data_IF_322266759715
#
_entry.id   IF_322266759715
#
_cell.length_a   1.000
_cell.length_b   1.000
_cell.length_c   1.000
_cell.angle_alpha   90.00
_cell.angle_beta   90.00
_cell.angle_gamma   90.00
#
_symmetry.space_group_name_H-M   'P 1'
#
loop_
_entity.id
_entity.type
_entity.pdbx_description
1 polymer ?
#
# COMPACT_ATOMS: atom_id res chain seq x y z
N UNK A 1 -36.99 -31.96 -55.97
CA UNK A 1 -36.21 -32.52 -57.44
C UNK A 1 -34.68 -31.78 -57.70
N UNK A 2 -34.58 -30.43 -56.34
CA UNK A 2 -33.47 -29.89 -56.60
C UNK A 2 -32.72 -29.43 -55.48
N UNK A 3 -32.90 -30.11 -54.22
CA UNK A 3 -32.33 -30.03 -53.12
C UNK A 3 -30.70 -31.48 -53.19
N UNK A 4 -30.89 -31.88 -53.94
CA UNK A 4 -30.02 -33.07 -54.16
C UNK A 4 -29.04 -32.88 -54.80
N UNK A 5 -28.68 -32.63 -56.14
CA UNK A 5 -28.15 -31.40 -56.65
C UNK A 5 -27.22 -30.56 -56.05
N UNK A 6 -27.51 -29.60 -55.31
CA UNK A 6 -26.66 -29.14 -54.53
C UNK A 6 -26.26 -29.42 -53.11
N UNK A 7 -26.59 -30.44 -52.83
CA UNK A 7 -25.57 -31.31 -51.53
C UNK A 7 -24.56 -32.31 -52.35
N UNK A 8 -24.65 -32.63 -53.97
CA UNK A 8 -23.56 -33.48 -54.49
C UNK A 8 -22.63 -32.40 -55.07
N UNK A 9 -22.62 -30.92 -55.30
CA UNK A 9 -22.34 -29.75 -56.00
C UNK A 9 -20.97 -29.43 -54.60
N UNK A 10 -21.89 -29.51 -53.42
CA UNK A 10 -21.26 -29.29 -51.76
C UNK A 10 -20.24 -29.93 -51.32
N UNK A 11 -20.60 -31.14 -51.77
CA UNK A 11 -19.67 -32.34 -51.41
C UNK A 11 -18.75 -32.58 -52.07
N UNK A 12 -19.03 -32.19 -53.44
CA UNK A 12 -17.47 -32.51 -54.45
C UNK A 12 -16.59 -31.15 -53.93
N UNK A 13 -17.19 -30.27 -53.80
CA UNK A 13 -16.45 -28.86 -53.39
C UNK A 13 -15.26 -29.16 -52.17
N UNK A 14 -16.01 -29.34 -51.22
CA UNK A 14 -15.63 -29.73 -49.96
C UNK A 14 -14.60 -31.06 -49.78
N UNK A 15 -14.35 -32.17 -51.03
CA UNK A 15 -13.58 -32.76 -51.54
C UNK A 15 -12.22 -32.99 -51.69
N UNK A 16 -12.58 -31.73 -52.69
CA UNK A 16 -12.04 -30.59 -53.72
C UNK A 16 -10.87 -29.84 -52.61
N UNK A 17 -11.23 -29.44 -51.80
CA UNK A 17 -10.41 -28.64 -50.26
C UNK A 17 -9.79 -29.38 -49.97
N UNK A 18 -10.15 -30.26 -49.47
CA UNK A 18 -9.52 -31.34 -48.96
C UNK A 18 -8.32 -32.06 -49.16
N UNK A 19 -8.50 -32.46 -50.33
CA UNK A 19 -7.79 -32.89 -51.26
C UNK A 19 -6.11 -31.91 -51.27
N UNK A 20 -6.92 -30.69 -51.85
CA UNK A 20 -6.03 -29.52 -51.95
C UNK A 20 -4.78 -29.38 -50.91
N UNK A 21 -5.73 -29.57 -49.22
CA UNK A 21 -5.45 -29.25 -48.57
C UNK A 21 -3.89 -30.72 -47.94
N UNK A 22 -3.98 -31.82 -48.25
CA UNK A 22 -3.57 -32.81 -48.08
C UNK A 22 -2.48 -32.55 -48.57
N UNK A 23 -2.25 -32.19 -50.21
CA UNK A 23 -1.68 -32.24 -51.35
C UNK A 23 -0.53 -31.20 -50.50
N UNK A 24 -0.66 -29.99 -49.93
CA UNK A 24 -0.07 -28.95 -49.95
C UNK A 24 0.56 -29.51 -48.47
N UNK A 25 -0.37 -30.29 -47.40
CA UNK A 25 0.85 -30.97 -46.21
C UNK A 25 1.90 -31.83 -46.85
N UNK A 26 1.55 -32.21 -47.56
CA UNK A 26 2.84 -33.17 -48.21
C UNK A 26 3.74 -32.35 -48.79
N UNK A 27 3.29 -31.72 -49.88
CA UNK A 27 4.35 -30.87 -50.42
C UNK A 27 5.43 -30.35 -49.20
N UNK A 28 4.72 -29.89 -47.85
CA UNK A 28 5.44 -28.60 -47.11
C UNK A 28 5.84 -30.11 -45.95
N UNK A 29 5.34 -30.87 -46.37
CA UNK A 29 6.28 -32.06 -45.41
C UNK A 29 7.34 -32.73 -46.00
N UNK A 30 6.91 -32.86 -47.46
CA UNK A 30 8.80 -33.40 -48.40
C UNK A 30 9.39 -32.32 -48.23
N UNK A 31 9.13 -30.84 -48.23
CA UNK A 31 9.97 -30.24 -48.37
C UNK A 31 10.83 -29.46 -46.99
N UNK A 32 10.10 -29.92 -46.22
CA UNK A 32 10.88 -30.03 -44.43
C UNK A 32 11.48 -31.15 -44.19
N UNK A 33 10.91 -32.37 -44.51
CA UNK A 33 12.00 -33.83 -44.60
C UNK A 33 13.46 -33.73 -45.31
N UNK A 34 13.54 -32.63 -46.45
CA UNK A 34 14.58 -32.42 -47.18
C UNK A 34 15.77 -31.35 -46.47
N UNK A 35 14.45 -30.51 -45.47
CA UNK A 35 15.64 -29.37 -45.06
C UNK A 35 16.29 -30.50 -43.71
N UNK A 36 15.62 -30.90 -43.03
CA UNK A 36 16.13 -32.02 -41.88
C UNK A 36 17.26 -32.76 -42.20
N UNK A 37 17.00 -33.51 -43.25
CA UNK A 37 18.00 -34.35 -43.90
C UNK A 37 19.22 -33.59 -44.33
N UNK A 38 19.62 -32.65 -44.91
CA UNK A 38 20.13 -31.23 -45.37
C UNK A 38 21.28 -30.82 -43.90
N UNK A 39 20.46 -30.51 -42.52
CA UNK A 39 20.99 -30.46 -41.68
C UNK A 39 21.73 -31.38 -41.06
N UNK A 40 21.17 -32.82 -40.97
CA UNK A 40 21.43 -33.73 -40.46
C UNK A 40 23.00 -33.96 -41.10
N UNK A 41 22.70 -34.34 -42.68
CA UNK A 41 24.44 -33.96 -43.12
C UNK A 41 24.97 -33.42 -43.11
N UNK A 42 24.38 -31.56 -43.14
CA UNK A 42 25.65 -30.88 -42.47
C UNK A 42 26.24 -30.96 -41.13
N UNK A 43 25.75 -31.55 -40.11
CA UNK A 43 25.48 -31.78 -39.19
C UNK A 43 26.93 -33.00 -38.65
N UNK A 44 27.26 -33.86 -39.53
CA UNK A 44 27.99 -35.36 -39.51
C UNK A 44 29.32 -34.52 -40.42
N UNK A 45 29.29 -33.94 -41.56
CA UNK A 45 30.25 -33.99 -42.46
C UNK A 45 31.24 -32.53 -42.33
N UNK A 46 30.63 -31.51 -41.14
CA UNK A 46 31.05 -30.35 -40.39
C UNK A 46 30.93 -29.92 -39.56
N UNK A 47 31.35 -30.85 -38.09
CA UNK A 47 31.23 -30.80 -36.74
C UNK A 47 31.12 -29.47 -36.48
N UNK A 48 32.51 -29.00 -36.50
CA UNK A 48 32.82 -27.54 -35.99
C UNK A 48 32.20 -26.50 -36.82
N UNK A 49 31.45 -26.29 -38.16
CA UNK A 49 30.79 -25.09 -38.37
C UNK A 49 29.75 -24.81 -37.65
N UNK A 50 28.77 -26.08 -37.69
CA UNK A 50 27.83 -26.25 -36.56
C UNK A 50 27.62 -25.92 -35.51
N UNK A 51 28.32 -26.07 -34.75
CA UNK A 51 28.98 -25.44 -33.29
C UNK A 51 28.78 -24.31 -33.35
N UNK A 52 29.65 -23.51 -34.14
CA UNK A 52 29.98 -22.14 -34.46
C UNK A 52 28.64 -21.51 -34.92
N UNK A 53 27.81 -21.75 -35.52
CA UNK A 53 26.41 -21.59 -36.08
C UNK A 53 25.58 -21.50 -34.91
N UNK A 54 25.65 -22.89 -34.17
CA UNK A 54 24.47 -23.09 -32.81
C UNK A 54 25.06 -21.88 -32.03
N UNK A 55 26.49 -21.44 -31.45
CA UNK A 55 27.42 -20.22 -30.57
C UNK A 55 26.15 -18.91 -31.26
N UNK A 56 26.69 -18.46 -32.76
CA UNK A 56 26.30 -17.30 -33.04
C UNK A 56 24.43 -17.26 -32.75
N UNK A 57 23.45 -18.65 -32.91
CA UNK A 57 22.05 -18.35 -32.49
C UNK A 57 22.21 -18.18 -31.22
N UNK A 58 22.66 -19.05 -30.55
CA UNK A 58 22.79 -18.86 -28.85
C UNK A 58 22.59 -17.19 -28.39
N UNK A 59 23.73 -17.08 -29.26
CA UNK A 59 24.28 -15.55 -28.66
C UNK A 59 23.05 -14.42 -29.28
N UNK A 60 22.78 -14.54 -30.18
CA UNK A 60 21.54 -13.50 -30.77
C UNK A 60 20.07 -13.98 -30.26
N UNK A 61 19.67 -15.07 -29.04
CA UNK A 61 18.96 -15.52 -28.88
C UNK A 61 19.55 -14.79 -27.06
N UNK A 62 20.18 -14.69 -26.89
CA UNK A 62 20.44 -14.41 -25.35
C UNK A 62 20.69 -12.90 -25.01
N UNK A 63 20.93 -12.53 -26.21
CA UNK A 63 20.59 -10.60 -26.35
C UNK A 63 18.97 -10.25 -25.61
N UNK A 64 18.69 -11.34 -26.74
CA UNK A 64 17.10 -11.04 -26.63
C UNK A 64 16.49 -11.60 -25.41
N UNK A 65 16.68 -12.87 -24.82
CA UNK A 65 16.80 -12.85 -23.81
C UNK A 65 17.04 -12.06 -22.27
N UNK A 66 18.26 -11.71 -22.04
CA UNK A 66 18.86 -10.68 -21.04
C UNK A 66 17.70 -9.06 -21.32
N UNK A 67 16.95 -8.88 -22.10
CA UNK A 67 16.12 -7.74 -22.36
C UNK A 67 14.66 -8.00 -21.59
N UNK A 68 14.24 -9.55 -22.03
CA UNK A 68 13.39 -9.67 -20.98
C UNK A 68 13.61 -10.05 -19.43
N UNK A 69 14.85 -10.52 -19.58
CA UNK A 69 14.92 -10.04 -18.07
C UNK A 69 15.04 -8.65 -16.86
N UNK A 70 15.00 -7.72 -17.51
CA UNK A 70 14.88 -6.05 -17.27
C UNK A 70 13.57 -6.18 -17.06
N UNK A 71 12.33 -6.54 -17.63
CA UNK A 71 11.26 -6.86 -17.68
C UNK A 71 10.52 -7.98 -16.50
N UNK A 72 11.36 -8.61 -16.01
CA UNK A 72 10.88 -9.39 -15.12
C UNK A 72 11.32 -9.03 -14.05
N UNK A 73 11.83 -7.76 -13.27
CA UNK A 73 11.68 -6.88 -12.01
C UNK A 73 11.12 -6.44 -11.43
N UNK A 74 10.08 -6.91 -10.31
CA UNK A 74 9.28 -6.37 -9.85
C UNK A 74 8.44 -4.98 -9.97
N UNK A 75 7.47 -6.04 -10.55
CA UNK A 75 6.47 -5.54 -9.72
C UNK A 75 4.96 -6.49 -10.82
N UNK A 76 4.61 -7.31 -9.97
CA UNK A 76 3.26 -7.83 -10.51
C UNK A 76 2.01 -6.83 -10.55
N UNK A 77 2.18 -6.08 -11.71
CA UNK A 77 0.88 -4.86 -11.78
C UNK A 77 0.08 -6.81 -12.40
N UNK A 78 -0.88 -7.01 -11.89
CA UNK A 78 -1.89 -7.83 -12.15
C UNK A 78 -2.88 -6.72 -12.91
N UNK A 79 -3.27 -6.52 -14.43
CA UNK A 79 -4.06 -5.55 -15.31
C UNK A 79 -5.25 -6.60 -15.33
N UNK A 80 -6.49 -5.71 -14.89
CA UNK A 80 -7.67 -6.27 -15.28
C UNK A 80 -7.86 -5.99 -16.68
N UNK A 81 -8.18 -6.65 -17.51
CA UNK A 81 -8.64 -6.67 -18.96
C UNK A 81 -9.30 -5.00 -19.00
N UNK A 82 -8.78 -4.51 -19.85
CA UNK A 82 -9.39 -3.01 -20.20
C UNK A 82 -10.82 -2.72 -20.43
N UNK A 83 -11.45 -3.76 -20.66
CA UNK A 83 -12.49 -4.17 -21.15
C UNK A 83 -13.89 -4.68 -20.17
N UNK A 84 -13.40 -4.63 -18.65
CA UNK A 84 -13.96 -4.81 -17.89
C UNK A 84 -14.73 -3.57 -17.28
N UNK A 85 -16.10 -3.89 -16.64
CA UNK A 85 -16.67 -2.66 -16.29
C UNK A 85 -16.13 -2.47 -14.52
N UNK A 86 -15.87 -3.04 -14.19
CA UNK A 86 -14.83 -3.37 -12.71
C UNK A 86 -13.68 -2.34 -12.50
N UNK A 87 -13.19 -1.91 -13.72
CA UNK A 87 -11.96 -0.87 -14.30
C UNK A 87 -12.23 0.46 -14.28
N UNK A 88 -13.12 0.80 -15.10
CA UNK A 88 -14.34 1.74 -14.88
C UNK A 88 -14.79 2.48 -13.50
N UNK A 89 -15.20 1.78 -12.68
CA UNK A 89 -15.48 1.74 -11.41
C UNK A 89 -14.59 2.20 -10.29
N UNK A 90 -13.61 1.45 -10.37
CA UNK A 90 -12.38 1.20 -9.88
C UNK A 90 -11.36 2.63 -9.96
N UNK A 91 -11.44 3.15 -11.22
CA UNK A 91 -10.60 4.18 -11.54
C UNK A 91 -11.39 5.70 -11.32
N UNK A 92 -13.46 5.49 -11.08
CA UNK A 92 -13.98 6.06 -10.68
C UNK A 92 -13.88 6.94 -9.57
N UNK A 93 -13.42 5.25 -8.41
CA UNK A 93 -13.46 5.53 -6.64
C UNK A 93 -11.96 6.14 -6.66
N UNK A 94 -11.07 5.71 -7.50
CA UNK A 94 -9.85 6.54 -7.50
C UNK A 94 -9.79 8.21 -7.62
N UNK A 95 -10.76 8.37 -8.58
CA UNK A 95 -10.51 10.07 -8.85
C UNK A 95 -11.25 10.98 -7.74
N UNK A 96 -12.33 10.26 -6.42
CA UNK A 96 -13.04 10.39 -5.76
C UNK A 96 -12.33 10.02 -4.27
N UNK A 97 -11.12 9.34 -3.75
CA UNK A 97 -10.34 8.39 -3.06
C UNK A 97 -9.34 8.43 -3.25
N UNK A 98 -8.21 8.71 -2.36
CA UNK A 98 -7.12 8.06 -2.14
C UNK A 98 -6.68 7.20 -2.28
N UNK A 99 -6.03 6.50 -3.24
CA UNK A 99 -5.45 4.89 -3.12
C UNK A 99 -3.73 4.79 -2.44
N UNK A 100 -3.81 6.02 -1.96
CA UNK A 100 -1.84 6.06 -1.60
C UNK A 100 -1.67 5.89 -0.03
N UNK A 101 -1.58 4.87 0.93
CA UNK A 101 -1.71 4.82 2.05
C UNK A 101 -0.10 4.20 2.44
N UNK A 102 0.67 5.67 3.57
CA UNK A 102 1.96 5.36 4.02
C UNK A 102 1.89 5.20 5.48
N UNK A 103 2.27 3.91 6.14
CA UNK A 103 2.65 3.22 7.20
C UNK A 103 4.16 3.15 7.98
N UNK A 104 4.32 3.78 9.13
CA UNK A 104 5.52 4.48 9.77
C UNK A 104 5.38 3.58 10.59
N UNK A 105 6.51 2.51 11.15
CA UNK A 105 6.71 2.04 12.28
C UNK A 105 7.61 2.63 12.77
N UNK A 106 7.05 3.16 14.70
CA UNK A 106 8.11 3.60 15.14
C UNK A 106 8.07 2.46 16.68
N UNK A 107 9.37 2.09 16.59
CA UNK A 107 9.94 1.05 17.58
C UNK A 107 10.71 2.07 19.26
N UNK A 108 10.13 1.88 20.17
CA UNK A 108 11.27 2.43 21.46
C UNK A 108 12.29 1.68 21.83
N UNK A 109 12.69 2.23 22.58
CA UNK A 109 14.14 0.93 23.62
C UNK A 109 13.16 -0.02 24.27
N UNK A 110 11.87 0.23 24.78
CA UNK A 110 10.92 -0.72 25.23
C UNK A 110 11.37 -2.40 25.14
N UNK A 111 11.31 -2.27 23.27
CA UNK A 111 11.41 -2.94 22.20
C UNK A 111 12.64 -4.34 22.18
N UNK A 112 13.68 -3.83 23.30
CA UNK A 112 14.65 -4.28 22.76
C UNK A 112 14.86 -4.52 24.68
N UNK A 113 14.90 -3.62 25.25
CA UNK A 113 15.49 -3.59 26.37
C UNK A 113 14.43 -4.33 27.68
N UNK A 114 13.39 -4.07 27.62
CA UNK A 114 11.82 -4.62 28.60
C UNK A 114 12.20 -4.77 30.09
N UNK A 115 10.76 -4.77 30.75
CA UNK A 115 11.18 -5.55 32.14
C UNK A 115 11.08 -3.51 32.46
N UNK A 116 10.59 -3.08 31.83
CA UNK A 116 10.66 -1.41 32.32
C UNK A 116 11.79 -0.97 32.36
N UNK A 117 12.67 -0.96 31.78
CA UNK A 117 14.12 -0.30 31.51
C UNK A 117 14.43 -0.20 30.31
N UNK A 118 13.63 0.48 29.35
CA UNK A 118 12.82 1.07 28.43
C UNK A 118 11.82 1.96 28.21
N UNK A 119 12.10 3.11 27.28
CA UNK A 119 10.97 4.31 27.44
C UNK A 119 9.51 3.98 26.51
N UNK A 120 8.51 4.10 27.45
CA UNK A 120 7.38 3.83 27.03
C UNK A 120 6.81 5.12 25.40
N UNK A 121 6.06 4.37 24.74
CA UNK A 121 5.66 5.18 23.44
C UNK A 121 4.85 6.88 23.92
N UNK A 122 4.11 6.51 25.37
CA UNK A 122 3.75 6.92 26.13
C UNK A 122 4.25 8.77 26.77
N UNK A 123 5.50 8.29 26.39
CA UNK A 123 6.72 9.31 27.26
C UNK A 123 6.84 10.38 26.03
N UNK A 124 6.46 11.72 27.14
CA UNK A 124 6.49 13.01 26.25
C UNK A 124 7.14 13.25 25.18
N UNK A 125 8.81 12.86 25.67
CA UNK A 125 9.86 13.48 24.41
C UNK A 125 9.75 12.14 23.11
N UNK A 126 8.90 10.92 23.29
CA UNK A 126 8.73 9.98 22.61
C UNK A 126 7.47 10.92 21.67
N UNK A 127 6.17 11.17 22.30
CA UNK A 127 5.22 11.69 21.12
C UNK A 127 5.35 12.99 20.79
N UNK A 128 6.59 13.98 21.43
CA UNK A 128 6.74 14.97 20.42
C UNK A 128 7.72 14.83 19.76
N UNK A 129 8.30 13.57 19.20
CA UNK A 129 9.20 13.43 18.52
C UNK A 129 8.08 12.85 17.05
N UNK A 130 7.09 12.56 17.48
CA UNK A 130 6.10 11.78 16.13
C UNK A 130 5.40 12.84 15.55
N UNK A 131 5.14 13.91 16.90
CA UNK A 131 4.31 15.63 16.88
C UNK A 131 5.11 15.97 16.16
N UNK A 132 6.35 15.99 16.13
CA UNK A 132 7.56 17.13 15.31
C UNK A 132 7.27 17.23 13.81
N UNK A 133 7.64 15.01 13.82
CA UNK A 133 7.75 14.62 12.39
C UNK A 133 6.00 14.93 11.41
N UNK A 134 4.68 14.85 12.06
CA UNK A 134 3.53 15.11 11.92
C UNK A 134 3.17 16.45 11.55
N UNK A 135 3.35 17.42 12.61
CA UNK A 135 2.83 18.91 12.41
C UNK A 135 1.91 19.30 13.65
N UNK A 136 2.80 20.62 14.33
CA UNK A 136 1.44 20.79 15.05
C UNK A 136 1.41 21.99 15.46
N UNK A 137 0.92 22.76 16.38
CA UNK A 137 0.07 23.94 16.62
C UNK A 137 2.23 25.00 16.96
N UNK A 138 2.83 23.89 17.66
CA UNK A 138 4.02 24.54 17.39
C UNK A 138 5.41 24.73 16.80
N UNK A 139 5.17 24.07 15.72
CA UNK A 139 6.05 23.89 14.67
C UNK A 139 5.58 24.39 13.25
N UNK A 140 3.85 24.76 13.47
CA UNK A 140 2.79 25.23 12.06
C UNK A 140 3.98 26.41 11.18
N UNK A 141 4.30 27.45 11.78
CA UNK A 141 4.57 28.45 11.52
C UNK A 141 6.15 28.06 10.93
N UNK A 142 6.76 27.15 11.16
CA UNK A 142 8.35 27.31 10.71
C UNK A 142 8.53 27.14 9.28
N UNK A 143 9.38 26.78 8.87
CA UNK A 143 10.26 26.76 7.37
C UNK A 143 9.20 25.24 7.02
N UNK A 144 9.80 25.40 5.58
CA UNK A 144 9.05 24.02 4.92
C UNK A 144 9.46 22.91 5.82
N UNK A 145 10.59 22.32 6.25
CA UNK A 145 11.53 21.50 6.17
C UNK A 145 11.02 20.93 7.45
N UNK A 146 10.31 21.64 8.46
CA UNK A 146 10.55 22.07 10.13
C UNK A 146 8.74 22.02 10.63
N UNK A 147 8.03 22.29 9.88
CA UNK A 147 6.37 22.33 9.96
C UNK A 147 5.43 21.26 9.94
N UNK A 148 6.14 20.10 9.85
CA UNK A 148 5.87 19.01 9.63
C UNK A 148 5.51 19.05 8.41
N UNK A 149 4.68 17.59 8.02
CA UNK A 149 4.15 16.87 6.86
C UNK A 149 2.92 17.62 6.48
N UNK A 150 2.00 17.30 7.41
CA UNK A 150 0.45 17.75 7.52
C UNK A 150 0.13 18.92 8.08
N UNK A 151 0.68 20.00 7.73
CA UNK A 151 0.93 21.20 8.00
C UNK A 151 -0.37 22.04 8.09
N UNK A 152 -0.89 21.72 7.34
CA UNK A 152 -2.59 22.30 6.85
C UNK A 152 -3.38 21.32 6.81
N UNK A 153 -3.99 21.09 8.44
CA UNK A 153 -5.04 20.15 8.17
C UNK A 153 -6.28 20.01 7.64
N UNK A 154 -6.71 21.51 7.44
CA UNK A 154 -7.81 21.73 6.78
C UNK A 154 -7.75 22.04 5.28
N UNK A 155 -6.82 21.68 4.60
CA UNK A 155 -6.67 21.74 3.34
C UNK A 155 -7.37 20.55 2.38
N UNK A 156 -7.53 19.58 2.86
CA UNK A 156 -7.59 18.18 2.60
C UNK A 156 -6.17 17.57 1.55
N UNK A 157 -5.26 18.25 1.33
CA UNK A 157 -4.14 17.25 0.87
C UNK A 157 -3.67 18.29 0.04
N UNK A 158 -4.09 19.83 -0.17
CA UNK A 158 -3.90 20.36 -0.98
C UNK A 158 -2.45 21.29 -1.44
N UNK A 159 -2.37 21.75 -0.53
CA UNK A 159 -0.86 22.07 -0.15
C UNK A 159 0.18 21.32 -0.07
N UNK A 160 0.28 20.03 0.97
CA UNK A 160 0.91 19.37 1.40
C UNK A 160 0.80 18.05 1.33
N UNK A 161 -0.16 17.64 0.49
CA UNK A 161 -0.71 16.50 -0.20
C UNK A 161 -1.32 15.12 0.50
N UNK A 162 -1.31 15.87 1.80
CA UNK A 162 -2.06 14.62 2.90
C UNK A 162 -2.86 15.04 3.54
N UNK A 163 -4.02 13.91 3.14
CA UNK A 163 -5.30 13.60 3.19
C UNK A 163 -6.11 13.81 4.71
N UNK A 164 -5.07 13.16 5.76
CA UNK A 164 -5.40 12.95 6.57
C UNK A 164 -4.13 11.88 7.57
N UNK A 165 -4.01 11.88 8.96
CA UNK A 165 -2.70 11.61 9.59
C UNK A 165 -3.50 10.59 10.61
N UNK A 166 -3.14 9.60 11.17
CA UNK A 166 -3.56 8.81 12.45
C UNK A 166 -2.44 8.06 12.99
N UNK A 167 -2.52 8.24 14.07
CA UNK A 167 -1.06 8.36 14.97
C UNK A 167 -1.79 8.61 16.70
N UNK A 168 -1.04 7.51 17.53
CA UNK A 168 -1.21 7.72 18.89
C UNK A 168 -0.31 9.27 19.67
N UNK A 169 0.07 10.58 18.90
CA UNK A 169 0.53 11.52 18.91
C UNK A 169 -0.54 12.22 18.33
N UNK A 170 -1.07 11.95 17.50
CA UNK A 170 -2.44 12.70 17.00
C UNK A 170 -3.66 12.67 18.12
N UNK A 171 -4.07 11.57 18.45
CA UNK A 171 -4.89 11.25 19.33
C UNK A 171 -4.90 11.87 20.87
N UNK A 172 -3.77 11.94 21.23
CA UNK A 172 -3.18 12.96 22.21
C UNK A 172 -3.44 14.72 22.01
N UNK A 173 -3.15 15.20 20.99
CA UNK A 173 -3.49 16.65 20.49
C UNK A 173 -4.98 16.84 20.09
N UNK A 174 -5.57 15.72 19.63
CA UNK A 174 -7.02 16.06 19.28
C UNK A 174 -7.86 16.07 20.94
N UNK A 175 -7.21 15.33 21.72
CA UNK A 175 -7.96 15.11 23.29
C UNK A 175 -7.39 16.75 23.78
N UNK A 176 -6.60 16.56 23.62
CA UNK A 176 -5.74 17.58 24.44
C UNK A 176 -6.53 19.70 24.05
N UNK A 177 -7.17 19.23 22.45
CA UNK A 177 -7.48 20.82 22.05
C UNK A 177 -8.71 20.82 22.30
N UNK A 178 -9.23 19.58 22.12
CA UNK A 178 -10.73 19.32 21.89
C UNK A 178 -11.53 20.52 22.94
N UNK A 179 -10.96 20.12 24.36
CA UNK A 179 -12.00 21.34 25.28
C UNK A 179 -11.61 22.63 25.09
N UNK A 180 -10.68 23.11 24.52
CA UNK A 180 -10.39 24.47 23.66
C UNK A 180 -11.60 24.78 23.06
N UNK A 181 -11.14 24.21 22.11
CA UNK A 181 -11.97 24.08 21.08
C UNK A 181 -13.89 24.05 20.94
N UNK A 182 -14.21 23.18 22.14
CA UNK A 182 -15.41 23.10 22.16
C UNK A 182 -15.83 24.47 22.92
N UNK A 183 -14.99 24.75 24.28
CA UNK A 183 -15.30 26.05 24.69
C UNK A 183 -15.24 27.58 23.94
N UNK A 184 -13.99 27.42 23.01
CA UNK A 184 -14.25 28.22 22.15
C UNK A 184 -15.68 28.88 20.95
N UNK A 185 -15.68 27.52 20.62
CA UNK A 185 -16.96 27.18 19.58
C UNK A 185 -18.60 27.24 20.91
N UNK A 186 -18.75 26.99 21.45
CA UNK A 186 -19.49 27.09 22.56
C UNK A 186 -19.56 28.71 22.91
N UNK A 187 -18.49 29.77 23.51
CA UNK A 187 -18.71 30.94 22.89
C UNK A 187 -19.11 31.73 22.28
N UNK A 188 -18.51 31.39 20.81
CA UNK A 188 -18.60 32.20 19.59
C UNK A 188 -20.05 31.69 18.43
N UNK A 189 -20.73 30.65 18.75
CA UNK A 189 -21.62 30.24 18.80
C UNK A 189 -23.11 29.90 19.42
N UNK A 190 -22.86 29.90 20.76
CA UNK A 190 -23.95 30.19 21.66
C UNK A 190 -24.42 31.49 22.62
N UNK A 191 -22.84 31.95 22.89
CA UNK A 191 -23.09 33.01 23.33
C UNK A 191 -23.05 34.25 22.95
N UNK A 192 -22.49 34.68 21.96
CA UNK A 192 -22.26 35.47 21.35
C UNK A 192 -22.85 35.81 20.46
N UNK A 193 -23.81 34.82 19.94
CA UNK A 193 -25.00 35.16 18.66
C UNK A 193 -26.35 35.34 19.62
N UNK A 194 -26.17 35.40 20.72
CA UNK A 194 -27.52 35.30 21.76
C UNK A 194 -27.10 37.12 22.33
N UNK A 195 -26.26 36.89 22.72
CA UNK A 195 -26.28 38.73 23.14
C UNK A 195 -25.63 39.71 22.44
N UNK A 196 -25.36 40.54 22.59
CA UNK A 196 -24.91 42.24 20.89
C UNK A 196 -24.06 42.37 22.22
N UNK A 197 -22.93 41.83 22.89
CA UNK A 197 -21.81 42.13 23.33
C UNK A 197 -20.36 41.35 23.05
N UNK A 198 -19.63 41.93 22.51
CA UNK A 198 -18.15 40.97 22.56
C UNK A 198 -18.03 40.35 23.19
N UNK A 199 -17.96 39.70 23.42
CA UNK A 199 -17.36 38.55 24.28
C UNK A 199 -15.98 37.89 23.58
N UNK A 200 -14.49 38.42 24.73
CA UNK A 200 -13.29 37.33 24.34
C UNK A 200 -13.59 36.04 24.01
N UNK A 201 -13.99 35.15 23.43
CA UNK A 201 -13.99 34.11 23.26
C UNK A 201 -12.94 33.00 23.30
N UNK A 202 -11.37 34.08 23.15
CA UNK A 202 -10.04 33.13 23.73
C UNK A 202 -10.79 32.95 25.21
N UNK A 203 -11.20 31.88 25.47
CA UNK A 203 -11.67 31.35 27.20
C UNK A 203 -10.28 30.26 27.41
N UNK A 204 -9.76 30.62 28.49
CA UNK A 204 -8.90 29.33 29.17
C UNK A 204 -9.04 28.10 29.88
N UNK A 205 -7.99 27.39 29.83
CA UNK A 205 -8.85 25.73 29.73
C UNK A 205 -8.80 24.97 28.50
N UNK A 206 -8.29 25.13 26.84
CA UNK A 206 -7.78 23.70 26.17
C UNK A 206 -6.77 24.55 26.12
N UNK A 207 -5.97 23.24 25.57
CA UNK A 207 -4.48 23.06 25.25
C UNK A 207 -4.63 23.73 24.10
N UNK A 208 -3.51 24.21 23.55
CA UNK A 208 -2.85 24.22 21.60
C UNK A 208 -3.13 22.80 21.39
N UNK A 209 -3.50 23.06 20.05
CA UNK A 209 -3.00 21.38 19.37
C UNK A 209 -1.57 21.24 19.73
N UNK A 210 -1.32 20.21 20.38
CA UNK A 210 0.54 19.89 20.70
C UNK A 210 0.10 19.15 21.32
N UNK A 211 1.48 18.82 21.79
CA UNK A 211 2.07 17.89 23.08
C UNK A 211 2.09 18.13 24.51
N UNK A 212 0.98 17.62 25.06
CA UNK A 212 1.33 18.77 26.79
C UNK A 212 2.64 18.11 27.24
N UNK A 213 2.47 18.10 28.67
CA UNK A 213 3.44 17.49 29.96
C UNK A 213 3.35 16.04 30.33
N UNK A 214 3.89 15.59 30.38
CA UNK A 214 3.62 13.97 31.06
C UNK A 214 2.41 14.04 31.48
N UNK A 215 2.60 14.43 33.09
CA UNK A 215 1.02 14.50 33.83
C UNK A 215 0.08 14.68 33.49
N UNK A 216 -0.23 15.41 31.93
CA UNK A 216 -1.67 15.65 31.13
C UNK A 216 -1.61 14.50 30.48
N UNK A 217 -0.86 14.23 29.55
CA UNK A 217 -1.01 13.15 28.83
C UNK A 217 -0.90 11.78 29.64
N UNK A 218 -0.36 11.56 30.76
CA UNK A 218 -1.00 9.73 31.59
C UNK A 218 -2.77 10.62 31.58
N UNK A 219 -2.84 11.52 31.99
CA UNK A 219 -4.63 11.46 31.65
C UNK A 219 -5.20 11.26 31.11
N UNK A 220 -4.96 11.49 29.78
CA UNK A 220 -5.13 11.82 28.42
C UNK A 220 -5.26 10.65 28.07
N UNK A 221 -4.37 9.38 28.25
CA UNK A 221 -3.86 8.42 27.82
C UNK A 221 -5.14 7.50 28.62
N UNK A 222 -5.08 7.89 30.40
CA UNK A 222 -6.10 7.09 30.98
C UNK A 222 -8.01 7.66 30.26
N UNK A 223 -7.86 8.44 30.09
CA UNK A 223 -8.96 8.96 29.32
C UNK A 223 -9.33 8.83 28.21
N UNK A 224 -8.52 8.24 26.73
CA UNK A 224 -8.92 7.75 26.22
C UNK A 224 -8.55 6.37 26.31
N UNK A 225 -8.16 5.44 27.05
CA UNK A 225 -8.72 3.62 27.50
C UNK A 225 -7.77 3.08 26.21
N UNK A 226 -8.55 2.18 25.75
CA UNK A 226 -8.22 1.05 25.10
C UNK A 226 -8.10 1.81 23.34
N UNK A 227 -8.82 3.19 22.88
CA UNK A 227 -8.53 3.79 21.72
C UNK A 227 -6.98 4.11 21.49
N UNK A 228 -5.83 4.39 22.69
CA UNK A 228 -4.76 4.66 22.39
C UNK A 228 -4.20 3.59 22.60
N UNK A 229 -4.37 2.30 23.44
CA UNK A 229 -3.46 1.21 23.13
C UNK A 229 -3.89 0.68 22.12
N UNK A 230 -4.97 0.39 21.21
CA UNK A 230 -5.88 0.23 19.94
C UNK A 230 -4.57 0.42 19.00
N UNK A 231 -3.74 1.39 18.94
CA UNK A 231 -2.62 2.12 18.17
C UNK A 231 -1.39 1.80 18.30
N UNK A 232 -1.34 1.18 19.43
CA UNK A 232 0.06 0.75 20.30
C UNK A 232 -0.02 -0.99 20.20
N UNK A 233 1.61 -1.62 20.21
CA UNK A 233 1.36 -2.78 20.47
C UNK A 233 2.74 -2.58 21.08
N UNK A 234 2.33 -3.57 22.40
CA UNK A 234 3.39 -3.91 23.44
C UNK A 234 4.08 -4.60 22.86
N UNK A 235 5.39 -5.14 23.22
CA UNK A 235 6.39 -6.04 23.09
C UNK A 235 7.37 -6.74 23.65
N UNK A 236 7.29 -6.12 24.71
CA UNK A 236 7.94 -6.88 26.05
C UNK A 236 7.44 -7.42 27.08
N UNK A 237 6.21 -7.68 26.88
CA UNK A 237 5.35 -8.43 27.93
C UNK A 237 5.32 -10.40 27.27
N UNK A 238 5.45 -11.27 28.40
CA UNK A 238 5.70 -12.28 27.96
C UNK A 238 5.73 -13.35 29.86
N UNK A 239 5.07 -12.60 30.85
CA UNK A 239 4.71 -13.44 32.18
C UNK A 239 3.86 -14.78 31.83
N UNK A 240 4.92 -15.70 31.53
CA UNK A 240 3.76 -17.01 31.44
C UNK A 240 2.70 -17.58 32.25
N UNK A 241 2.68 -16.22 33.55
CA UNK A 241 2.26 -17.32 34.66
C UNK A 241 0.93 -16.25 34.76
N UNK A 242 0.57 -15.31 33.96
CA UNK A 242 -0.46 -14.39 33.86
C UNK A 242 -1.19 -14.31 32.65
N UNK A 243 -2.53 -14.65 32.72
CA UNK A 243 -3.54 -14.89 31.94
C UNK A 243 -4.47 -13.43 31.77
N UNK A 244 -3.88 -12.03 31.27
CA UNK A 244 -4.24 -10.89 31.46
C UNK A 244 -5.73 -10.74 30.37
N UNK A 245 -6.07 -11.05 29.57
CA UNK A 245 -6.85 -11.00 28.56
C UNK A 245 -8.28 -12.18 28.15
N UNK A 246 -7.65 -13.47 29.49
CA UNK A 246 -8.42 -14.20 29.84
C UNK A 246 -9.27 -15.62 28.41
N UNK A 247 -7.98 -15.24 27.40
CA UNK A 247 -8.31 -16.65 26.79
C UNK A 247 -7.56 -17.49 26.76
N UNK A 248 -7.48 -18.12 27.96
CA UNK A 248 -6.43 -19.32 28.20
C UNK A 248 -5.08 -19.72 28.22
N UNK A 249 -4.15 -18.79 27.23
CA UNK A 249 -2.88 -18.66 27.29
C UNK A 249 -2.62 -17.69 27.74
N UNK A 250 -1.48 -18.32 28.82
CA UNK A 250 -0.53 -16.99 29.74
C UNK A 250 0.74 -16.87 28.96
N UNK A 251 0.82 -17.51 27.88
CA UNK A 251 2.44 -17.37 26.93
C UNK A 251 2.02 -16.15 26.37
N UNK A 252 1.00 -15.35 25.67
CA UNK A 252 0.72 -14.44 24.94
C UNK A 252 -0.18 -13.28 25.13
N UNK A 253 0.09 -13.29 26.72
CA UNK A 253 -0.83 -12.20 27.53
C UNK A 253 0.35 -11.32 27.34
N UNK A 254 -0.58 -9.52 27.31
CA UNK A 254 -0.17 -8.25 27.26
C UNK A 254 -0.45 -7.62 28.36
N UNK A 255 -0.55 -7.19 29.44
CA UNK A 255 -0.94 -6.71 30.86
C UNK A 255 -0.57 -5.16 30.84
N UNK A 256 0.31 -4.51 29.51
CA UNK A 256 0.17 -3.26 29.46
C UNK A 256 0.85 -2.63 30.32
N UNK A 257 2.62 -2.57 30.96
CA UNK A 257 3.64 -1.98 31.17
C UNK A 257 4.34 -1.00 30.27
N UNK A 258 3.76 -1.40 29.32
CA UNK A 258 4.47 -0.26 27.93
C UNK A 258 3.36 0.60 26.93
N UNK A 259 2.30 0.78 27.83
CA UNK A 259 1.53 1.75 27.18
C UNK A 259 1.25 3.20 28.05
#
# INVERSE_FOLDING_TARGET
>A
MVDEDLRSETLAALKSVRDLGDRLANLAKERMERGFEGMYTAALTSPRMVVVVCLIVAGMLGQVGMSFQDQIDDDVEIFLPDDAESTDLLLEVREEWSTDIAIVYIRTDNAALGQGLGDNISDEAILREISWVEGDDENANAGATSRGIDWNKDDRGREDGILWILSPAQLIKEANSADGRFNNSMCKNGLQSRIPVSFDCDVPGGGAYAIPDQDRIDTLVDNLGGAFTAMVRDTNDLDPTVDSDNDGDPTNDLDGDGV
#
